data_IF_012922000548
#
_entry.id   IF_012922000548
#
_cell.length_a   1.000
_cell.length_b   1.000
_cell.length_c   1.000
_cell.angle_alpha   90.00
_cell.angle_beta   90.00
_cell.angle_gamma   90.00
#
_symmetry.space_group_name_H-M   'P 1'
#
loop_
_entity.id
_entity.type
_entity.pdbx_description
1 polymer ?
#
# COMPACT_ATOMS: atom_id res chain seq x y z
N UNK A 1 8.57 7.27 27.49
CA UNK A 1 9.01 7.36 26.03
C UNK A 1 8.57 9.31 25.58
N UNK A 2 9.50 9.75 25.06
CA UNK A 2 9.70 11.24 24.39
C UNK A 2 8.55 11.55 23.39
N UNK A 3 8.44 12.59 23.34
CA UNK A 3 7.22 12.91 22.32
C UNK A 3 7.67 12.82 21.09
N UNK A 4 8.86 13.18 20.71
CA UNK A 4 9.49 12.89 19.47
C UNK A 4 9.77 11.09 19.03
N UNK A 5 9.79 10.34 19.85
CA UNK A 5 9.62 8.68 19.54
C UNK A 5 7.86 8.45 19.40
N UNK A 6 6.98 8.70 19.84
CA UNK A 6 5.78 8.92 19.26
C UNK A 6 5.47 9.26 17.85
N UNK A 7 6.27 10.90 18.03
CA UNK A 7 5.57 10.93 15.86
C UNK A 7 6.05 10.09 15.46
N UNK A 8 7.58 9.96 15.13
CA UNK A 8 8.20 9.27 14.84
C UNK A 8 7.27 7.68 14.53
N UNK A 9 7.36 6.72 15.50
CA UNK A 9 6.46 5.43 15.27
C UNK A 9 5.30 6.03 14.86
N UNK A 10 4.24 7.30 14.94
CA UNK A 10 3.45 7.70 14.06
C UNK A 10 3.02 7.74 12.39
N UNK A 11 4.60 8.01 12.11
CA UNK A 11 4.80 8.45 11.15
C UNK A 11 5.06 6.89 10.14
N UNK A 12 5.65 6.02 10.95
CA UNK A 12 5.97 4.99 10.26
C UNK A 12 5.06 4.43 10.12
N UNK A 13 4.05 4.24 10.98
CA UNK A 13 2.66 3.57 10.82
C UNK A 13 2.04 4.08 9.60
N UNK A 14 1.89 5.59 9.86
CA UNK A 14 1.11 6.22 8.73
C UNK A 14 2.05 5.75 6.80
N UNK A 15 3.76 5.09 6.93
CA UNK A 15 4.10 4.86 5.48
C UNK A 15 3.53 3.39 5.57
N UNK A 16 3.64 2.87 6.67
CA UNK A 16 3.34 1.40 6.48
C UNK A 16 1.79 0.94 6.24
N UNK A 17 0.91 2.22 6.73
CA UNK A 17 -0.92 1.92 6.41
C UNK A 17 -1.00 2.04 4.81
N UNK A 18 -0.59 3.00 4.40
CA UNK A 18 -0.47 3.30 2.84
C UNK A 18 0.11 2.53 2.17
N UNK A 19 1.39 1.70 2.39
CA UNK A 19 2.06 0.94 1.74
C UNK A 19 0.76 -0.61 1.78
N UNK A 20 0.17 -1.11 3.01
CA UNK A 20 -0.48 -2.18 2.89
C UNK A 20 -1.68 -1.48 1.94
N UNK A 21 -1.90 -0.71 1.82
CA UNK A 21 -3.29 -0.05 1.26
C UNK A 21 -3.08 -0.38 -0.32
N UNK A 22 -1.71 0.08 -0.32
CA UNK A 22 -1.21 -0.15 -1.95
C UNK A 22 -1.58 -1.70 -2.82
N UNK A 23 -0.48 -2.44 -1.33
CA UNK A 23 -0.30 -3.93 -1.81
C UNK A 23 -2.18 -4.47 -2.21
N UNK A 24 -3.19 -3.98 -1.02
CA UNK A 24 -4.28 -4.39 -1.52
C UNK A 24 -4.92 -3.66 -2.95
N UNK A 25 -4.89 -2.78 -2.96
CA UNK A 25 -5.45 -2.40 -4.25
C UNK A 25 -4.28 -2.90 -5.69
N UNK A 26 -3.27 -3.33 -5.28
CA UNK A 26 -2.54 -4.21 -6.47
C UNK A 26 -3.26 -5.58 -6.45
N UNK A 27 -3.96 -5.91 -5.69
CA UNK A 27 -4.24 -7.34 -5.81
C UNK A 27 -3.57 -8.21 -5.22
N UNK A 28 -2.29 -7.89 -4.23
CA UNK A 28 -1.35 -8.55 -3.71
C UNK A 28 -1.81 -9.32 -2.31
N UNK A 29 -2.85 -8.67 -1.70
CA UNK A 29 -3.07 -9.19 -0.54
C UNK A 29 -5.01 -9.09 -0.36
N UNK A 30 -5.49 -9.39 0.05
CA UNK A 30 -6.58 -9.97 0.76
C UNK A 30 -7.30 -8.53 1.29
N UNK A 31 -8.86 -8.05 0.30
CA UNK A 31 -9.45 -7.12 1.74
C UNK A 31 -9.79 -7.62 2.69
N UNK A 32 -9.52 -7.11 3.58
CA UNK A 32 -10.16 -7.68 4.91
C UNK A 32 -11.64 -7.31 5.10
N UNK A 33 -12.45 -6.33 4.89
CA UNK A 33 -13.91 -6.08 4.97
C UNK A 33 -14.97 -6.87 3.73
N UNK A 34 -13.95 -6.87 2.27
CA UNK A 34 -14.15 -7.17 1.47
C UNK A 34 -14.47 -8.67 1.38
N UNK A 35 -13.37 -9.63 1.90
CA UNK A 35 -13.10 -10.26 1.75
C UNK A 35 -12.08 -11.03 0.24
N UNK A 36 -12.28 -10.28 -0.88
CA UNK A 36 -11.89 -10.11 -1.93
C UNK A 36 -10.96 -9.87 -2.53
N UNK A 37 -9.90 -10.58 -3.64
CA UNK A 37 -8.78 -9.76 -3.79
C UNK A 37 -9.13 -8.84 -5.11
N UNK A 38 -9.28 -7.79 -5.02
CA UNK A 38 -9.49 -6.57 -6.54
C UNK A 38 -8.62 -5.65 -6.37
N UNK A 39 -8.19 -6.02 -7.76
CA UNK A 39 -7.07 -5.44 -8.68
C UNK A 39 -7.82 -4.41 -9.39
N UNK A 40 -7.28 -2.87 -8.27
CA UNK A 40 -7.61 -1.50 -8.35
C UNK A 40 -6.06 -0.64 -8.99
N UNK A 41 -5.52 -0.71 -10.17
CA UNK A 41 -4.56 -0.19 -10.29
C UNK A 41 -4.79 1.75 -10.40
N UNK A 42 -6.01 2.34 -10.51
CA UNK A 42 -6.19 3.62 -10.40
C UNK A 42 -5.83 3.99 -9.09
N UNK A 43 -6.34 3.08 -8.21
CA UNK A 43 -6.46 3.45 -6.65
C UNK A 43 -4.82 3.34 -5.89
N UNK A 44 -4.50 2.24 -6.66
CA UNK A 44 -2.93 1.61 -6.14
C UNK A 44 -2.07 2.91 -6.97
N UNK A 45 -2.20 3.40 -8.13
CA UNK A 45 -1.56 4.32 -8.38
C UNK A 45 -1.81 6.00 -7.77
N UNK A 46 -3.04 6.46 -7.46
CA UNK A 46 -3.03 7.34 -6.57
C UNK A 46 -2.95 8.04 -5.11
N UNK A 47 -2.54 6.38 -4.03
CA UNK A 47 -1.80 5.98 -3.24
C UNK A 47 -0.65 5.93 -3.15
N UNK A 48 0.32 5.67 -4.51
CA UNK A 48 1.76 6.07 -4.91
C UNK A 48 2.23 7.08 -4.92
N UNK A 49 1.12 7.96 -5.68
CA UNK A 49 1.38 9.53 -5.74
C UNK A 49 0.95 10.44 -4.51
N UNK A 50 0.41 10.10 -3.36
CA UNK A 50 0.07 10.46 -2.32
C UNK A 50 1.26 10.04 -1.74
N UNK A 51 2.26 9.02 -1.90
CA UNK A 51 3.40 8.39 -0.74
C UNK A 51 4.46 9.82 -0.95
N UNK A 52 4.24 9.57 -2.71
CA UNK A 52 5.63 10.91 -3.74
C UNK A 52 5.19 12.76 -3.23
N UNK A 53 3.98 12.70 -2.88
CA UNK A 53 4.11 14.01 -2.58
C UNK A 53 4.45 14.07 -1.31
N UNK A 54 4.17 13.49 -0.04
CA UNK A 54 4.69 13.15 1.45
C UNK A 54 6.04 13.45 1.18
N UNK A 55 6.62 12.23 0.39
CA UNK A 55 8.00 12.65 0.31
C UNK A 55 8.47 14.02 -0.23
N UNK A 56 7.99 14.40 -0.85
CA UNK A 56 8.43 15.97 -1.72
C UNK A 56 8.23 16.74 -0.73
N UNK A 57 6.98 16.87 -0.08
CA UNK A 57 6.60 17.57 1.17
C UNK A 57 7.51 17.90 2.28
N UNK A 58 7.76 16.62 3.07
CA UNK A 58 8.30 15.74 4.05
C UNK A 58 10.20 16.39 4.09
N UNK A 59 10.62 16.43 2.78
CA UNK A 59 11.84 16.69 2.81
C UNK A 59 12.74 17.50 3.62
N UNK A 60 13.69 17.35 4.12
CA UNK A 60 13.95 18.37 4.76
C UNK A 60 13.91 18.05 6.60
N UNK A 61 12.38 17.62 6.83
CA UNK A 61 11.61 17.26 8.13
C UNK A 61 11.87 15.93 8.44
N UNK A 62 12.22 14.94 7.68
CA UNK A 62 12.72 13.60 8.11
C UNK A 62 13.89 13.49 8.33
N UNK A 63 14.19 12.44 9.82
CA UNK A 63 15.80 11.74 9.84
C UNK A 63 15.71 10.31 8.90
N UNK A 64 16.78 10.72 9.05
CA UNK A 64 17.40 8.97 8.07
C UNK A 64 16.80 8.13 7.76
N UNK A 65 16.40 7.75 9.24
CA UNK A 65 15.40 6.71 9.46
C UNK A 65 14.36 6.54 8.72
N UNK A 66 12.93 7.91 8.95
CA UNK A 66 12.20 7.87 8.18
C UNK A 66 12.38 7.79 7.19
N UNK A 67 13.14 8.58 5.84
CA UNK A 67 13.23 9.11 5.12
C UNK A 67 13.81 7.64 4.16
N UNK A 68 14.64 6.91 4.74
CA UNK A 68 15.00 5.50 4.00
C UNK A 68 13.91 4.82 4.17
N UNK A 69 12.57 4.28 5.27
CA UNK A 69 11.67 3.77 4.87
C UNK A 69 10.92 3.99 3.91
N UNK A 70 10.40 5.97 3.75
CA UNK A 70 9.52 6.21 2.99
C UNK A 70 9.75 5.88 1.66
N UNK A 71 11.21 6.06 1.24
CA UNK A 71 11.88 5.76 -0.03
C UNK A 71 12.05 4.87 -0.55
N UNK A 72 12.36 3.74 0.73
CA UNK A 72 12.41 2.12 0.38
C UNK A 72 10.67 1.52 -0.10
N UNK A 73 10.15 1.95 0.81
CA UNK A 73 8.84 1.91 0.59
C UNK A 73 8.14 2.37 -0.85
N UNK A 74 8.46 3.39 -1.42
CA UNK A 74 8.39 4.30 -2.39
C UNK A 74 8.34 3.38 -3.87
N UNK A 75 9.34 2.58 -3.83
CA UNK A 75 10.34 2.37 -4.88
C UNK A 75 10.23 0.58 -4.48
N UNK A 76 9.65 0.27 -3.40
CA UNK A 76 8.59 -1.27 -3.53
C UNK A 76 7.11 -0.73 -4.08
N UNK A 77 6.74 -0.25 -3.88
CA UNK A 77 5.30 -0.21 -4.18
C UNK A 77 5.47 0.33 -6.35
N UNK A 78 6.41 1.39 -6.49
CA UNK A 78 6.19 1.19 -8.00
C UNK A 78 6.84 -0.19 -8.40
N UNK A 79 7.57 -0.77 -8.47
CA UNK A 79 8.09 -1.84 -9.00
C UNK A 79 6.61 -2.95 -9.12
N UNK A 80 6.17 -2.95 -8.14
CA UNK A 80 5.28 -4.22 -7.70
C UNK A 80 3.71 -3.10 -8.90
N UNK A 81 4.10 -2.05 -8.94
CA UNK A 81 2.55 -1.12 -9.35
C UNK A 81 3.06 -1.75 -11.29
N UNK A 82 4.46 -1.25 -11.59
CA UNK A 82 4.82 -1.84 -13.09
C UNK A 82 4.60 -3.32 -13.28
N UNK A 83 4.96 -4.16 -12.41
CA UNK A 83 5.17 -5.70 -12.67
C UNK A 83 3.69 -5.96 -12.52
N UNK A 84 2.34 -5.63 -11.58
CA UNK A 84 1.07 -5.35 -11.91
C UNK A 84 0.32 -4.97 -12.97
N UNK A 85 0.87 -3.95 -13.42
CA UNK A 85 0.62 -3.11 -14.94
C UNK A 85 0.63 -4.07 -16.08
N UNK A 86 2.13 -4.72 -15.88
CA UNK A 86 2.20 -5.72 -16.92
C UNK A 86 1.77 -7.22 -16.98
N UNK A 87 1.36 -7.55 -16.09
CA UNK A 87 0.44 -8.44 -15.92
C UNK A 87 -0.49 -9.17 -16.54
N UNK A 88 -0.66 -9.52 -17.65
CA UNK A 88 -2.00 -10.24 -18.62
C UNK A 88 -3.09 -10.02 -17.59
N UNK A 89 -3.97 -9.59 -18.23
CA UNK A 89 -5.42 -10.23 -17.32
C UNK A 89 -5.62 -11.90 -17.61
N UNK A 90 -4.62 -12.34 -16.84
CA UNK A 90 -5.24 -13.79 -16.27
C UNK A 90 -6.76 -13.76 -15.93
N UNK A 91 -7.79 -14.00 -16.69
CA UNK A 91 -8.86 -14.16 -16.29
C UNK A 91 -9.92 -14.95 -15.15
N UNK A 92 -8.97 -14.67 -14.10
CA UNK A 92 -9.55 -15.65 -12.78
C UNK A 92 -9.86 -14.16 -11.91
N UNK A 93 -10.77 -13.65 -11.91
CA UNK A 93 -11.49 -13.30 -11.07
C UNK A 93 -12.21 -14.52 -10.19
N UNK A 94 -11.36 -15.18 -9.41
CA UNK A 94 -11.99 -16.12 -8.62
C UNK A 94 -12.59 -15.76 -7.69
N UNK A 95 -13.98 -15.80 -7.98
CA UNK A 95 -15.16 -15.10 -7.43
C UNK A 95 -14.88 -16.50 -5.88
N UNK A 96 -14.35 -16.01 -4.97
CA UNK A 96 -14.62 -16.78 -3.77
C UNK A 96 -15.93 -17.47 -3.82
N UNK A 97 -16.48 -18.58 -3.79
CA UNK A 97 -17.18 -18.82 -3.61
C UNK A 97 -18.03 -18.91 -2.52
N UNK A 98 -18.92 -17.91 -1.81
CA UNK A 98 -19.31 -17.63 -0.86
C UNK A 98 -19.52 -19.37 0.02
N UNK A 99 -19.17 -19.19 1.42
CA UNK A 99 -20.04 -20.76 2.40
C UNK A 99 -21.67 -20.01 2.09
N UNK A 100 -22.13 -21.42 1.40
CA UNK A 100 -23.56 -21.30 1.90
C UNK A 100 -23.92 -21.55 3.67
N UNK A 101 -24.22 -20.96 3.71
CA UNK A 101 -25.06 -21.08 5.21
C UNK A 101 -25.88 -21.95 5.11
N UNK A 102 -25.13 -23.15 5.46
CA UNK A 102 -26.54 -24.34 5.30
C UNK A 102 -27.24 -24.89 6.37
N UNK A 103 -28.32 -25.48 6.72
CA UNK A 103 -29.39 -25.25 7.54
C UNK A 103 -30.04 -24.19 7.93
#
# INVERSE_FOLDING_TARGET
MSADTQKDNMFQGLVISLAAATMQHLGKTMNPVTQKIEKNLEAAQGTIDMLDMLEAKTKGNLDEAEAKLLKGVLAELKLNYVETMNEKPTGESDSGKAPEPAG
#
